data_IF_142580530236
#
_entry.id   IF_142580530236
#
_cell.length_a   1.000
_cell.length_b   1.000
_cell.length_c   1.000
_cell.angle_alpha   90.00
_cell.angle_beta   90.00
_cell.angle_gamma   90.00
#
_symmetry.space_group_name_H-M   'P 1'
#
loop_
_entity.id
_entity.type
_entity.pdbx_description
1 polymer ?
#
# COMPACT_ATOMS: atom_id res chain seq x y z
N UNK A 1 0.58 8.10 -12.86
CA UNK A 1 1.20 6.90 -12.70
C UNK A 1 1.02 5.94 -13.70
N UNK A 2 1.82 5.40 -14.42
CA UNK A 2 1.55 4.18 -15.60
C UNK A 2 0.50 3.31 -14.90
N UNK A 3 -0.82 3.63 -15.96
CA UNK A 3 -1.84 2.21 -15.69
C UNK A 3 -2.26 1.44 -16.27
N UNK A 4 -0.80 1.00 -17.03
CA UNK A 4 -0.99 -0.01 -18.68
C UNK A 4 1.00 -0.36 -18.40
N UNK A 5 1.10 -1.82 -18.80
CA UNK A 5 2.47 -2.17 -19.03
C UNK A 5 2.50 -2.56 -20.58
N UNK A 6 3.67 -2.56 -21.07
CA UNK A 6 3.90 -3.23 -22.52
C UNK A 6 4.66 -4.01 -22.66
N UNK A 7 4.04 -5.17 -23.30
CA UNK A 7 5.21 -6.27 -23.39
C UNK A 7 4.86 -6.91 -24.82
N UNK A 8 6.52 -6.90 -25.08
CA UNK A 8 6.57 -7.33 -27.24
C UNK A 8 5.85 -6.09 -28.11
N UNK A 9 5.23 -5.00 -27.67
CA UNK A 9 4.94 -3.67 -28.26
C UNK A 9 3.45 -4.05 -27.81
N UNK A 10 2.72 -4.68 -27.12
CA UNK A 10 1.37 -4.80 -26.61
C UNK A 10 1.32 -3.93 -25.87
N UNK A 11 0.45 -3.07 -25.67
CA UNK A 11 -0.03 -2.58 -24.38
C UNK A 11 -1.50 -3.25 -23.44
N UNK A 12 -0.89 -3.19 -21.98
CA UNK A 12 -1.60 -4.02 -21.10
C UNK A 12 -2.32 -3.45 -20.40
N UNK A 13 -3.82 -3.07 -19.77
CA UNK A 13 -4.25 -2.19 -18.90
C UNK A 13 -4.08 -2.83 -17.59
N UNK A 14 -3.65 -2.31 -16.66
CA UNK A 14 -3.58 -2.49 -15.16
C UNK A 14 -4.72 -2.91 -14.08
N UNK A 15 -5.21 -3.58 -13.32
CA UNK A 15 -6.72 -4.32 -12.97
C UNK A 15 -6.95 -2.68 -12.38
N UNK A 16 -8.15 -2.09 -11.48
CA UNK A 16 -8.84 -1.45 -11.00
C UNK A 16 -9.54 -2.18 -9.64
N UNK A 17 -9.38 -1.60 -8.61
CA UNK A 17 -8.23 -0.80 -8.83
C UNK A 17 -6.73 -1.65 -8.47
N UNK A 18 -5.35 -0.60 -8.76
CA UNK A 18 -4.54 -1.03 -8.57
C UNK A 18 -3.88 -0.32 -7.14
N UNK A 19 -3.18 -1.41 -6.53
CA UNK A 19 -2.15 -0.98 -5.28
C UNK A 19 -0.85 -1.47 -4.82
N UNK A 20 0.26 -0.43 -5.08
CA UNK A 20 1.75 -1.13 -4.61
C UNK A 20 1.96 -0.92 -3.31
N UNK A 21 2.81 -2.07 -2.86
CA UNK A 21 3.65 -2.24 -1.49
C UNK A 21 4.57 -2.23 -1.49
N UNK A 22 6.08 -1.45 -1.58
CA UNK A 22 7.17 -1.88 -2.23
C UNK A 22 7.65 -1.74 -0.65
N UNK A 23 8.57 -2.88 -0.34
CA UNK A 23 9.32 -2.96 0.96
C UNK A 23 10.75 -2.28 0.78
N UNK A 24 11.98 -1.77 1.32
CA UNK A 24 13.27 -1.58 1.24
C UNK A 24 14.07 -1.71 2.79
N UNK A 25 14.45 -3.03 2.48
CA UNK A 25 15.91 -3.37 3.61
C UNK A 25 16.78 -2.16 3.91
N UNK A 26 16.87 -1.35 5.35
CA UNK A 26 17.53 -0.37 5.19
C UNK A 26 19.13 -0.58 5.44
N UNK A 27 19.06 -2.00 5.71
CA UNK A 27 20.58 -2.88 6.24
C UNK A 27 21.22 -3.60 4.48
N UNK A 28 22.14 -2.53 4.24
CA UNK A 28 23.33 -3.17 3.03
C UNK A 28 23.03 -4.26 3.13
N UNK A 29 21.94 -4.64 1.76
CA UNK A 29 22.57 -6.18 1.18
C UNK A 29 23.41 -6.02 -0.11
N UNK A 30 24.56 -6.36 -0.49
CA UNK A 30 25.46 -6.13 -1.33
C UNK A 30 24.50 -6.76 -2.63
N UNK A 31 24.10 -5.66 -3.73
CA UNK A 31 23.53 -5.47 -5.00
C UNK A 31 22.18 -4.63 -4.84
N UNK A 32 21.76 -4.56 -3.74
CA UNK A 32 20.48 -3.65 -3.59
C UNK A 32 20.88 -1.81 -3.67
N UNK A 33 20.43 -1.43 -4.69
CA UNK A 33 20.16 0.19 -5.12
C UNK A 33 19.36 0.72 -4.10
N UNK A 34 18.80 1.81 -3.38
CA UNK A 34 18.38 2.82 -2.82
C UNK A 34 17.08 3.02 -3.86
N UNK A 35 15.96 3.14 -3.88
CA UNK A 35 15.13 3.84 -4.87
C UNK A 35 15.76 5.55 -4.88
N UNK A 36 15.81 6.07 -5.72
CA UNK A 36 16.26 7.15 -6.07
C UNK A 36 14.53 8.49 -5.35
N UNK A 37 15.49 9.38 -5.00
CA UNK A 37 14.04 10.49 -4.40
C UNK A 37 12.82 10.47 -5.76
N UNK A 38 13.27 10.55 -6.94
CA UNK A 38 12.36 10.93 -7.55
C UNK A 38 11.04 9.73 -8.09
N UNK A 39 11.87 7.91 -7.67
CA UNK A 39 11.10 7.22 -7.56
C UNK A 39 10.51 6.89 -6.35
N UNK A 40 10.93 7.45 -5.28
CA UNK A 40 10.14 7.56 -3.60
C UNK A 40 8.73 8.65 -3.64
N UNK A 41 8.66 9.68 -4.43
CA UNK A 41 8.16 10.75 -4.76
C UNK A 41 6.55 10.02 -5.33
N UNK A 42 7.05 8.99 -6.11
CA UNK A 42 5.41 7.94 -6.59
C UNK A 42 4.66 7.68 -5.60
N UNK A 43 5.57 7.36 -3.82
CA UNK A 43 4.47 6.69 -2.85
C UNK A 43 3.72 7.48 -2.34
N UNK A 44 2.44 7.49 -2.45
CA UNK A 44 1.70 8.42 -1.36
C UNK A 44 2.04 8.90 -0.09
N UNK A 45 2.94 7.64 0.40
CA UNK A 45 3.20 7.37 1.98
C UNK A 45 4.78 6.33 1.83
N UNK A 46 5.45 6.86 2.80
CA UNK A 46 6.71 6.10 2.85
C UNK A 46 6.54 5.97 4.54
N UNK A 47 6.51 4.46 5.28
CA UNK A 47 6.23 3.86 6.29
C UNK A 47 7.56 3.43 6.66
N UNK A 48 8.34 4.12 7.93
CA UNK A 48 9.05 2.92 8.71
C UNK A 48 8.75 1.93 9.53
N UNK A 49 9.27 0.84 9.64
CA UNK A 49 8.57 -0.41 10.31
C UNK A 49 9.69 -0.68 11.14
N UNK A 50 9.32 -0.46 12.17
CA UNK A 50 10.14 -1.15 13.56
C UNK A 50 9.66 -2.62 14.35
N UNK A 51 10.27 -2.90 15.21
CA UNK A 51 10.46 -4.21 15.40
C UNK A 51 8.84 -3.78 16.99
N UNK A 52 7.85 -4.83 16.67
CA UNK A 52 6.83 -4.67 18.16
C UNK A 52 7.49 -4.70 19.15
N UNK A 53 6.84 -3.98 20.03
CA UNK A 53 7.08 -4.15 21.36
C UNK A 53 7.26 -5.78 21.87
N UNK A 54 7.73 -6.16 22.95
CA UNK A 54 7.67 -7.50 23.94
C UNK A 54 6.43 -7.95 23.86
N UNK A 55 5.03 -7.38 24.08
CA UNK A 55 4.11 -7.55 24.55
C UNK A 55 3.35 -8.46 23.42
N UNK A 56 3.47 -7.38 21.90
CA UNK A 56 2.58 -7.42 20.72
C UNK A 56 3.58 -9.06 20.14
N UNK A 57 5.50 -9.10 20.18
CA UNK A 57 5.73 -10.18 19.89
C UNK A 57 5.62 -11.34 20.80
N UNK A 58 5.76 -11.78 21.90
CA UNK A 58 4.74 -12.58 22.89
C UNK A 58 3.63 -13.34 22.23
N UNK A 59 2.56 -11.78 22.08
CA UNK A 59 1.19 -12.35 21.46
C UNK A 59 1.71 -12.91 19.93
N UNK A 60 2.50 -11.93 19.31
CA UNK A 60 2.51 -12.88 17.58
C UNK A 60 2.74 -14.35 18.41
N UNK A 61 4.20 -15.05 18.95
CA UNK A 61 4.62 -16.43 18.98
C UNK A 61 3.52 -17.00 19.87
N UNK A 62 2.31 -16.39 20.45
CA UNK A 62 1.47 -17.26 20.88
C UNK A 62 0.33 -17.81 20.45
N UNK A 63 0.26 -16.96 19.21
CA UNK A 63 -0.85 -16.45 18.24
C UNK A 63 -1.36 -17.61 17.47
N UNK A 64 -0.40 -18.68 17.47
CA UNK A 64 -0.52 -19.88 16.57
C UNK A 64 0.11 -19.99 15.32
N UNK A 65 -0.73 -20.70 14.24
CA UNK A 65 0.09 -20.91 12.87
C UNK A 65 -0.79 -19.34 12.00
N UNK A 66 -0.15 -18.13 11.64
CA UNK A 66 -0.96 -17.27 11.72
C UNK A 66 -1.61 -17.63 9.96
N UNK A 67 -0.76 -18.40 9.05
CA UNK A 67 -1.16 -19.01 8.09
C UNK A 67 -2.78 -19.77 7.59
N UNK A 68 -3.11 -20.39 9.11
CA UNK A 68 -4.38 -20.95 9.01
C UNK A 68 -5.00 -19.79 9.60
N UNK A 69 -4.92 -18.89 10.57
CA UNK A 69 -5.72 -17.68 10.76
C UNK A 69 -6.26 -16.61 9.27
N UNK A 70 -5.19 -16.57 8.50
CA UNK A 70 -5.59 -15.94 7.48
C UNK A 70 -6.26 -16.64 6.16
N UNK A 71 -6.51 -18.45 6.59
CA UNK A 71 -7.21 -18.74 5.43
C UNK A 71 -9.05 -18.37 5.87
N UNK A 72 -9.20 -18.01 7.52
CA UNK A 72 -10.56 -18.49 7.77
C UNK A 72 -10.71 -17.08 7.74
N UNK A 73 -9.91 -15.92 7.28
CA UNK A 73 -10.37 -14.36 7.19
C UNK A 73 -11.60 -13.99 6.18
N UNK A 74 -13.12 -14.00 6.73
CA UNK A 74 -13.94 -13.15 5.73
C UNK A 74 -13.66 -12.01 5.22
N UNK A 75 -13.68 -11.76 3.68
CA UNK A 75 -13.99 -10.46 3.29
C UNK A 75 -14.93 -9.67 3.39
N UNK A 76 -14.58 -8.37 4.06
CA UNK A 76 -15.63 -7.23 4.50
C UNK A 76 -16.00 -6.17 3.50
N UNK A 77 -15.00 -6.50 2.24
CA UNK A 77 -15.51 -5.26 1.12
C UNK A 77 -15.26 -6.35 -0.18
N UNK A 78 -16.25 -6.19 -1.03
CA UNK A 78 -15.71 -5.98 -2.26
C UNK A 78 -14.99 -4.82 -3.19
N UNK A 79 -14.43 -5.35 -4.18
CA UNK A 79 -13.63 -4.41 -5.01
C UNK A 79 -14.57 -3.00 -5.45
N UNK A 80 -15.56 -3.33 -5.81
CA UNK A 80 -16.61 -2.60 -6.85
C UNK A 80 -17.05 -1.37 -5.41
N UNK A 81 -17.10 -1.99 -4.54
CA UNK A 81 -17.70 -1.54 -2.85
C UNK A 81 -16.49 -0.16 -2.77
N UNK A 82 -14.92 -0.98 -2.65
CA UNK A 82 -13.66 0.10 -3.03
C UNK A 82 -13.87 1.05 -3.61
N UNK A 83 -14.38 0.91 -5.09
CA UNK A 83 -14.15 1.84 -5.98
C UNK A 83 -15.38 3.08 -5.65
N UNK A 84 -16.95 2.74 -5.21
CA UNK A 84 -17.35 3.39 -5.01
C UNK A 84 -17.39 3.90 -3.54
N UNK A 85 -16.63 3.56 -2.31
CA UNK A 85 -15.89 4.94 -1.51
C UNK A 85 -15.00 5.71 -1.79
N UNK A 86 -13.78 5.15 -2.79
CA UNK A 86 -13.20 5.96 -3.77
C UNK A 86 -13.86 6.94 -4.38
N UNK A 87 -14.89 7.28 -4.92
CA UNK A 87 -15.64 8.11 -5.87
C UNK A 87 -16.60 8.94 -4.12
N UNK A 88 -16.82 8.44 -3.29
CA UNK A 88 -17.08 9.50 -2.41
C UNK A 88 -16.48 10.50 -2.02
N UNK A 89 -14.95 9.46 -1.43
CA UNK A 89 -14.34 10.30 -0.70
C UNK A 89 -13.41 11.42 -2.16
N UNK A 90 -13.67 11.37 -3.32
CA UNK A 90 -13.99 12.96 -3.89
C UNK A 90 -15.02 13.52 -4.14
N UNK A 91 -16.05 13.24 -3.66
CA UNK A 91 -17.10 14.68 -2.82
C UNK A 91 -16.67 14.90 -1.82
N UNK A 92 -16.09 14.86 -1.12
CA UNK A 92 -15.59 15.50 0.48
C UNK A 92 -15.40 16.85 0.28
N UNK A 93 -16.21 17.67 0.49
CA UNK A 93 -16.16 19.16 0.91
C UNK A 93 -14.83 19.74 1.40
N UNK A 94 -13.86 20.15 0.60
CA UNK A 94 -12.40 21.18 1.38
C UNK A 94 -13.00 22.47 1.19
N UNK A 95 -12.73 23.31 2.44
CA UNK A 95 -13.40 24.57 2.98
C UNK A 95 -12.20 25.50 2.29
N UNK A 96 -12.55 26.17 1.66
CA UNK A 96 -11.45 27.65 1.03
C UNK A 96 -10.40 28.04 2.34
N UNK A 97 -10.62 28.04 3.53
CA UNK A 97 -9.03 28.27 4.08
C UNK A 97 -9.03 27.34 4.46
N UNK A 98 -8.75 26.14 4.16
CA UNK A 98 -7.97 24.79 4.25
C UNK A 98 -7.93 24.98 3.19
N UNK A 99 -8.02 24.81 1.86
CA UNK A 99 -7.84 24.90 0.62
C UNK A 99 -6.16 26.55 0.30
N UNK A 100 -6.68 26.88 0.90
CA UNK A 100 -5.73 28.61 1.29
C UNK A 100 -3.80 28.10 2.12
N UNK A 101 -4.40 26.97 3.10
CA UNK A 101 -3.37 26.89 3.98
C UNK A 101 -2.45 25.71 3.27
N UNK A 102 -2.25 24.96 2.22
CA UNK A 102 -1.91 23.76 1.69
C UNK A 102 -1.23 24.70 0.64
#
# INVERSE_FOLDING_TARGET
EEHQVSIEGISHPLPEPFFVIATQNPSEQLGTFPLPESQLDRFLMCISLGYPDAAAERELLMGGDSREQLKALQPVMTPAELMAVQQAVKQIHAAPPLLDYL
#
